data_IF_342061607241
#
_entry.id   IF_342061607241
#
_cell.length_a   1.000
_cell.length_b   1.000
_cell.length_c   1.000
_cell.angle_alpha   90.00
_cell.angle_beta   90.00
_cell.angle_gamma   90.00
#
_symmetry.space_group_name_H-M   'P 1'
#
loop_
_entity.id
_entity.type
_entity.pdbx_description
1 polymer ?
#
# COMPACT_ATOMS: atom_id res chain seq x y z
N UNK A 1 -16.28 -28.38 -1.28
CA UNK A 1 -15.50 -27.60 -1.71
C UNK A 1 -16.63 -26.38 -1.01
N UNK A 2 -16.22 -25.51 0.22
CA UNK A 2 -17.23 -24.55 0.63
C UNK A 2 -17.14 -23.32 -0.52
N UNK A 3 -18.40 -23.30 -0.40
CA UNK A 3 -18.65 -21.26 -1.40
C UNK A 3 -17.59 -20.73 -0.76
N UNK A 4 -16.56 -20.26 -1.95
CA UNK A 4 -15.92 -19.03 -1.51
C UNK A 4 -17.20 -18.23 -1.16
N UNK A 5 -16.64 -17.07 -0.32
CA UNK A 5 -16.75 -15.36 -0.07
C UNK A 5 -16.67 -15.39 -0.85
N UNK A 6 -18.32 -14.03 -1.31
CA UNK A 6 -18.25 -13.51 -2.44
C UNK A 6 -18.52 -11.71 -1.69
N UNK A 7 -17.47 -10.72 -2.68
CA UNK A 7 -18.03 -9.37 -2.40
C UNK A 7 -19.43 -9.31 -3.09
N UNK A 8 -20.39 -8.55 -2.07
CA UNK A 8 -22.04 -7.98 -2.29
C UNK A 8 -22.25 -7.14 -3.66
N UNK A 9 -20.87 -6.14 -4.13
CA UNK A 9 -21.25 -5.21 -4.56
C UNK A 9 -19.54 -5.21 -5.71
N UNK A 10 -19.77 -4.67 -7.15
CA UNK A 10 -18.74 -4.12 -7.97
C UNK A 10 -17.95 -3.11 -7.16
N UNK A 11 -18.85 -1.74 -6.60
CA UNK A 11 -18.16 -0.66 -5.78
C UNK A 11 -17.31 -1.35 -4.59
N UNK A 12 -17.77 -2.35 -4.50
CA UNK A 12 -17.58 -2.81 -3.07
C UNK A 12 -15.81 -3.60 -3.09
N UNK A 13 -15.82 -4.23 -4.20
CA UNK A 13 -14.63 -4.73 -4.81
C UNK A 13 -13.84 -3.54 -5.32
N UNK A 14 -14.29 -2.47 -5.85
CA UNK A 14 -13.17 -1.48 -6.43
C UNK A 14 -12.64 -0.69 -5.11
N UNK A 15 -13.43 -0.43 -4.11
CA UNK A 15 -13.17 0.50 -2.84
C UNK A 15 -12.44 -0.35 -1.88
N UNK A 16 -13.08 -1.45 -1.92
CA UNK A 16 -11.53 -2.65 -1.16
C UNK A 16 -10.38 -2.75 -1.65
N UNK A 17 -10.40 -2.99 -3.01
CA UNK A 17 -8.85 -3.47 -3.85
C UNK A 17 -8.18 -1.68 -3.52
N UNK A 18 -9.12 -0.87 -4.35
CA UNK A 18 -8.38 0.87 -4.18
C UNK A 18 -7.64 1.03 -2.78
N UNK A 19 -8.31 0.43 -1.49
CA UNK A 19 -8.18 0.72 0.19
C UNK A 19 -7.32 0.09 0.38
N UNK A 20 -7.29 -1.13 -0.23
CA UNK A 20 -5.36 -2.17 0.19
C UNK A 20 -4.26 -1.51 -0.29
N UNK A 21 -4.89 -0.53 -1.98
CA UNK A 21 -3.54 0.01 -2.46
C UNK A 21 -3.46 1.27 -1.64
N UNK A 22 -4.39 2.27 -1.65
CA UNK A 22 -4.61 3.40 -0.81
C UNK A 22 -3.86 3.62 0.28
N UNK A 23 -2.66 3.66 1.16
CA UNK A 23 -2.32 3.75 2.46
C UNK A 23 -1.37 4.73 2.25
N UNK A 24 -0.82 4.46 3.75
CA UNK A 24 0.84 5.73 3.80
C UNK A 24 1.73 5.31 2.36
N UNK A 25 1.65 4.63 1.59
CA UNK A 25 2.52 4.84 0.28
C UNK A 25 2.21 5.91 -0.61
N UNK A 26 0.66 6.47 -0.69
CA UNK A 26 0.31 7.40 -1.55
C UNK A 26 0.14 8.94 -0.74
N UNK A 27 -0.25 8.98 0.60
CA UNK A 27 -0.38 10.02 1.33
C UNK A 27 1.08 10.77 1.72
N UNK A 28 2.01 9.56 2.26
CA UNK A 28 3.25 9.98 3.08
C UNK A 28 4.61 9.83 1.85
N UNK A 29 5.04 8.18 1.49
CA UNK A 29 6.21 8.12 0.92
C UNK A 29 5.96 8.48 -0.58
N UNK A 30 4.98 9.01 -1.12
CA UNK A 30 4.83 9.56 -2.52
C UNK A 30 5.18 11.36 -2.29
N UNK A 31 4.57 12.09 -1.42
CA UNK A 31 4.76 12.98 -1.53
C UNK A 31 6.37 13.44 -1.33
N UNK A 32 7.07 12.52 -0.14
CA UNK A 32 8.47 12.92 -0.03
C UNK A 32 9.20 12.41 -1.39
N UNK A 33 9.03 11.60 -1.82
CA UNK A 33 9.66 10.97 -3.07
C UNK A 33 9.59 12.05 -4.12
N UNK A 34 8.52 12.60 -4.07
CA UNK A 34 8.34 13.68 -5.32
C UNK A 34 9.78 14.95 -4.22
N UNK A 35 8.78 15.29 -3.74
CA UNK A 35 9.90 16.46 -2.75
C UNK A 35 11.62 16.19 -2.79
N UNK A 36 11.99 14.89 -3.00
CA UNK A 36 13.37 14.62 -3.39
C UNK A 36 14.14 14.25 -4.56
N UNK A 37 13.14 13.68 -5.42
CA UNK A 37 12.95 13.41 -6.98
C UNK A 37 12.43 14.60 -7.88
N UNK A 38 12.39 15.88 -7.63
CA UNK A 38 12.13 17.06 -8.65
C UNK A 38 10.64 17.17 -8.66
N UNK A 39 9.81 16.86 -8.08
CA UNK A 39 8.53 17.50 -8.05
C UNK A 39 8.12 16.66 -8.85
N UNK A 40 7.39 17.54 -10.10
CA UNK A 40 6.46 17.33 -11.33
C UNK A 40 7.34 16.17 -12.39
N UNK A 41 8.45 16.36 -11.94
CA UNK A 41 8.92 15.17 -13.13
C UNK A 41 9.11 13.45 -12.83
N UNK A 42 9.25 13.70 -11.50
CA UNK A 42 9.03 12.47 -10.35
C UNK A 42 7.31 11.95 -10.89
N UNK A 43 6.48 12.76 -10.21
CA UNK A 43 5.17 12.76 -10.89
C UNK A 43 4.11 12.26 -12.20
N UNK A 44 5.40 12.60 -12.86
CA UNK A 44 5.03 12.29 -14.16
C UNK A 44 5.71 10.58 -14.64
N UNK A 45 6.49 10.52 -14.42
CA UNK A 45 7.47 9.20 -14.19
C UNK A 45 6.90 8.13 -13.79
N UNK A 46 5.95 9.17 -12.60
CA UNK A 46 5.38 7.74 -11.62
C UNK A 46 3.82 7.00 -12.17
N UNK A 47 3.64 8.05 -12.51
CA UNK A 47 1.77 7.32 -13.51
C UNK A 47 2.57 6.59 -14.96
N UNK A 48 3.26 7.38 -15.31
CA UNK A 48 3.51 6.33 -16.40
C UNK A 48 4.24 4.67 -16.20
N UNK A 49 5.02 4.94 -14.74
CA UNK A 49 5.25 3.36 -14.14
C UNK A 49 4.13 2.91 -13.52
N UNK A 50 3.29 3.49 -13.13
CA UNK A 50 2.07 3.18 -12.69
C UNK A 50 0.84 2.26 -14.04
N UNK A 51 1.22 3.11 -15.08
CA UNK A 51 0.34 2.16 -16.24
C UNK A 51 1.28 1.12 -17.03
N UNK A 52 2.52 1.38 -17.28
CA UNK A 52 2.89 0.50 -18.24
C UNK A 52 3.76 -0.55 -17.17
N UNK A 53 4.17 -0.50 -15.84
CA UNK A 53 4.13 -1.68 -15.02
C UNK A 53 3.36 -2.07 -13.71
N UNK A 54 2.44 -1.21 -13.35
CA UNK A 54 1.63 -1.12 -12.34
C UNK A 54 0.39 -2.11 -12.72
N UNK A 55 -0.24 -1.41 -13.62
CA UNK A 55 -1.26 -1.72 -14.55
C UNK A 55 -1.21 -3.54 -14.90
N UNK A 56 -0.35 -3.90 -15.79
CA UNK A 56 -0.37 -5.40 -16.37
C UNK A 56 0.17 -6.41 -14.76
N UNK A 57 0.49 -6.25 -13.81
CA UNK A 57 1.12 -6.87 -12.86
C UNK A 57 0.10 -7.09 -12.40
N UNK A 58 -1.11 -6.00 -11.26
CA UNK A 58 -2.66 -5.97 -10.89
C UNK A 58 -3.52 -6.98 -11.93
N UNK A 59 -3.77 -6.51 -12.98
CA UNK A 59 -4.00 -7.26 -13.87
C UNK A 59 -3.68 -8.88 -14.04
N UNK A 60 -3.07 -8.85 -14.30
CA UNK A 60 -2.06 -10.56 -13.71
C UNK A 60 -2.35 -11.32 -12.24
N UNK A 61 -2.17 -10.41 -11.31
CA UNK A 61 -2.71 -10.99 -10.04
C UNK A 61 -3.79 -11.02 -9.58
N UNK A 62 -4.94 -9.98 -9.97
CA UNK A 62 -6.93 -10.30 -10.14
C UNK A 62 -6.68 -11.50 -11.30
N UNK A 63 -6.18 -11.56 -12.16
CA UNK A 63 -6.61 -12.85 -12.99
C UNK A 63 -6.62 -14.46 -12.24
N UNK A 64 -5.45 -14.39 -11.87
CA UNK A 64 -4.58 -15.66 -11.06
C UNK A 64 -5.52 -15.97 -9.60
N UNK A 65 -6.19 -15.07 -8.53
CA UNK A 65 -6.70 -14.84 -7.88
C UNK A 65 -8.44 -15.63 -8.01
N UNK A 66 -8.74 -15.32 -9.40
CA UNK A 66 -10.18 -15.13 -10.05
C UNK A 66 -10.40 -16.69 -10.61
N UNK A 67 -9.08 -16.37 -11.06
CA UNK A 67 -9.33 -18.15 -11.58
C UNK A 67 -9.41 -19.11 -10.65
N UNK A 68 -8.25 -19.37 -9.90
CA UNK A 68 -8.17 -20.07 -8.60
C UNK A 68 -9.02 -20.33 -7.98
N UNK A 69 -10.08 -19.41 -7.39
CA UNK A 69 -10.74 -19.00 -6.36
C UNK A 69 -10.33 -19.35 -5.08
N UNK A 70 -9.15 -18.95 -4.93
CA UNK A 70 -8.43 -19.17 -3.73
C UNK A 70 -7.66 -18.49 -2.86
N UNK A 71 -6.68 -18.09 -1.93
CA UNK A 71 -6.11 -17.69 -1.60
C UNK A 71 -4.95 -17.66 -2.07
N UNK A 72 -3.87 -16.44 -1.96
CA UNK A 72 -2.64 -16.91 -2.65
C UNK A 72 -1.91 -17.86 -2.10
N UNK A 73 -2.11 -18.66 -0.97
CA UNK A 73 -1.11 -20.01 -0.10
C UNK A 73 -1.74 -20.94 -1.66
N UNK A 74 -2.91 -20.98 -2.05
CA UNK A 74 -2.86 -22.25 -2.69
C UNK A 74 -3.44 -21.29 -4.22
N UNK A 75 -3.37 -20.28 -4.90
CA UNK A 75 -3.49 -19.39 -6.06
C UNK A 75 -2.38 -20.94 -6.98
N UNK A 76 -1.39 -20.79 -7.17
CA UNK A 76 -0.60 -21.03 -7.73
C UNK A 76 -0.80 -22.50 -7.88
N UNK A 77 -0.75 -22.81 -6.82
CA UNK A 77 -0.64 -24.82 -7.05
C UNK A 77 -2.13 -25.29 -7.90
N UNK A 78 -3.55 -24.69 -7.76
CA UNK A 78 -4.15 -24.84 -8.53
C UNK A 78 -4.18 -24.79 -10.04
N UNK A 79 -3.32 -23.69 -10.02
CA UNK A 79 -3.40 -23.42 -12.06
C UNK A 79 -2.01 -23.75 -12.21
N UNK A 80 -0.98 -24.01 -11.69
CA UNK A 80 0.29 -24.92 -12.39
C UNK A 80 -0.10 -26.23 -13.30
N UNK A 81 1.11 -26.43 -13.89
CA UNK A 81 0.57 -27.42 -14.97
C UNK A 81 1.42 -28.63 -13.82
N UNK A 82 1.00 -29.92 -14.47
CA UNK A 82 1.78 -31.06 -13.48
C UNK A 82 3.01 -31.25 -13.77
N UNK A 83 3.65 -31.82 -12.77
CA UNK A 83 5.25 -31.75 -12.82
C UNK A 83 6.03 -30.67 -12.47
N UNK A 84 5.05 -29.29 -12.12
CA UNK A 84 5.76 -27.85 -11.55
C UNK A 84 5.28 -27.78 -10.15
N UNK A 85 6.14 -26.67 -9.80
CA UNK A 85 6.10 -26.81 -7.84
C UNK A 85 5.93 -24.98 -7.78
N UNK A 86 4.93 -24.20 -8.85
CA UNK A 86 5.23 -23.34 -8.53
C UNK A 86 4.39 -22.99 -6.77
N UNK A 87 4.02 -23.93 -6.35
CA UNK A 87 2.68 -23.81 -5.15
C UNK A 87 3.62 -22.83 -4.04
N UNK A 88 5.28 -23.52 -4.17
CA UNK A 88 5.78 -22.96 -3.34
C UNK A 88 5.93 -21.19 -2.86
N UNK A 89 5.63 -20.57 -4.22
CA UNK A 89 5.41 -19.12 -3.98
C UNK A 89 4.45 -18.76 -3.38
N UNK A 90 3.44 -19.24 -2.94
CA UNK A 90 2.12 -18.99 -2.12
C UNK A 90 2.74 -18.73 -0.48
N UNK A 91 3.28 -19.68 0.10
CA UNK A 91 4.31 -19.49 1.14
C UNK A 91 4.99 -17.81 1.61
N UNK A 92 5.87 -17.55 0.22
CA UNK A 92 6.29 -16.65 0.02
C UNK A 92 5.61 -15.39 0.18
N UNK A 93 4.78 -15.50 -0.23
CA UNK A 93 3.40 -14.30 0.24
C UNK A 93 2.95 -14.11 0.96
N UNK A 94 2.71 -15.02 2.15
CA UNK A 94 2.14 -15.31 3.08
C UNK A 94 3.16 -14.31 4.15
N UNK A 95 5.20 -15.16 4.09
CA UNK A 95 5.52 -14.49 5.03
C UNK A 95 6.21 -12.84 4.36
N UNK A 96 5.51 -12.28 3.25
CA UNK A 96 5.61 -10.79 3.15
C UNK A 96 4.32 -10.27 3.36
N UNK A 97 3.31 -10.54 3.37
CA UNK A 97 2.14 -10.23 4.11
C UNK A 97 2.39 -9.56 5.81
N UNK A 98 2.70 -11.17 6.43
CA UNK A 98 3.14 -11.09 7.65
C UNK A 98 4.16 -9.84 7.78
N UNK A 99 5.52 -9.71 7.24
CA UNK A 99 6.47 -8.93 7.11
C UNK A 99 6.10 -7.46 7.19
N UNK A 100 5.15 -7.36 6.08
CA UNK A 100 4.86 -6.09 6.16
C UNK A 100 3.56 -5.64 7.06
N UNK A 101 2.57 -6.48 8.14
CA UNK A 101 1.93 -6.45 9.08
C UNK A 101 3.09 -5.72 10.43
N UNK A 102 4.21 -6.39 10.33
CA UNK A 102 5.43 -6.23 11.51
C UNK A 102 5.77 -4.71 11.63
N UNK A 103 5.77 -3.82 10.62
CA UNK A 103 5.53 -2.74 10.84
C UNK A 103 4.82 -1.43 10.38
N UNK A 104 3.91 -2.10 9.34
CA UNK A 104 2.67 -1.10 8.90
C UNK A 104 1.73 -0.62 9.86
N UNK A 105 1.07 -1.76 10.89
CA UNK A 105 0.47 -1.48 12.08
C UNK A 105 1.27 -0.65 12.95
N UNK A 106 2.50 -0.54 13.37
CA UNK A 106 2.88 0.34 14.37
C UNK A 106 2.68 1.96 13.59
N UNK A 107 2.68 2.03 12.19
CA UNK A 107 2.71 3.29 11.72
C UNK A 107 1.62 3.41 11.60
N UNK A 108 0.75 2.97 11.30
CA UNK A 108 -0.89 2.75 11.50
C UNK A 108 -1.28 3.38 12.99
N UNK A 109 -0.75 2.54 13.95
CA UNK A 109 -0.35 3.29 15.22
C UNK A 109 -0.06 4.69 15.55
N UNK A 110 0.81 5.03 15.29
CA UNK A 110 1.81 6.73 15.07
C UNK A 110 0.69 7.32 14.59
N UNK A 111 -0.34 7.39 13.48
CA UNK A 111 -0.88 8.10 13.25
C UNK A 111 -2.44 8.24 13.65
N UNK A 112 -2.68 6.91 14.10
CA UNK A 112 -3.80 7.24 15.27
C UNK A 112 -3.69 8.05 16.72
N UNK A 113 -1.97 7.79 17.09
CA UNK A 113 -1.62 8.36 18.16
C UNK A 113 -1.87 10.12 17.85
N UNK A 114 -1.60 10.40 16.84
CA UNK A 114 -1.42 11.99 16.30
C UNK A 114 -2.81 12.33 16.32
N UNK A 115 -4.00 11.75 15.69
CA UNK A 115 -5.52 11.96 15.38
C UNK A 115 -6.09 12.36 16.61
N UNK A 116 -5.65 11.33 17.78
CA UNK A 116 -6.15 11.79 19.19
C UNK A 116 -5.81 12.95 19.54
N UNK A 117 -4.25 13.23 19.47
CA UNK A 117 -3.56 14.47 20.25
C UNK A 117 -4.15 15.55 19.66
N UNK A 118 -4.37 15.32 18.17
CA UNK A 118 -5.35 17.18 17.13
C UNK A 118 -6.55 17.02 18.20
N UNK A 119 -7.35 16.17 18.10
CA UNK A 119 -8.70 16.00 18.74
C UNK A 119 -8.47 16.45 20.03
N UNK A 120 -7.74 15.95 21.04
CA UNK A 120 -8.10 16.78 22.44
C UNK A 120 -7.40 17.69 22.53
N UNK A 121 -7.05 18.15 21.46
CA UNK A 121 -5.63 19.65 22.02
C UNK A 121 -4.60 19.66 22.49
N UNK A 122 -4.42 18.14 22.37
CA UNK A 122 -3.02 18.04 23.33
C UNK A 122 -1.50 18.36 22.45
N UNK A 123 -1.54 19.17 21.35
CA UNK A 123 -0.80 19.19 20.45
C UNK A 123 0.05 20.46 20.45
N UNK A 124 0.31 20.72 21.35
CA UNK A 124 1.74 21.92 21.74
C UNK A 124 3.06 21.25 22.44
N UNK A 125 3.26 20.17 22.25
CA UNK A 125 4.73 19.72 23.04
C UNK A 125 4.96 18.16 22.54
N UNK A 126 5.07 17.63 20.84
CA UNK A 126 5.14 16.95 20.31
C UNK A 126 6.47 16.68 19.23
N UNK A 127 7.21 16.37 19.90
CA UNK A 127 8.68 15.91 18.72
C UNK A 127 8.34 14.09 18.43
N UNK A 128 8.10 13.60 16.69
CA UNK A 128 8.17 12.46 16.64
C UNK A 128 9.32 11.80 17.15
N UNK A 129 10.26 11.86 17.14
CA UNK A 129 11.28 11.49 18.03
C UNK A 129 11.13 10.91 19.34
N UNK A 130 10.53 11.76 20.15
CA UNK A 130 9.81 11.92 21.70
C UNK A 130 8.72 10.44 21.86
N UNK A 131 8.02 10.57 20.61
CA UNK A 131 6.93 9.62 20.65
C UNK A 131 7.47 8.11 20.46
N UNK A 132 8.68 7.91 19.13
CA UNK A 132 8.50 6.81 18.71
C UNK A 132 9.83 6.20 20.17
N UNK A 133 10.32 7.12 20.99
CA UNK A 133 11.64 6.32 22.05
C UNK A 133 10.43 5.97 23.11
N UNK A 134 8.71 6.43 23.26
CA UNK A 134 8.06 5.79 24.49
C UNK A 134 7.57 4.34 24.08
N UNK A 135 7.73 3.40 25.01
CA UNK A 135 7.51 1.97 24.70
C UNK A 135 5.55 1.87 25.14
N UNK A 136 5.48 2.79 25.88
CA UNK A 136 3.75 2.55 26.29
C UNK A 136 3.29 3.05 25.39
N UNK A 137 3.52 4.51 24.54
CA UNK A 137 2.60 5.32 23.59
C UNK A 137 2.74 3.76 22.58
N UNK A 138 3.76 3.23 22.22
CA UNK A 138 4.02 2.87 21.13
C UNK A 138 3.31 1.28 20.79
N UNK A 139 3.26 0.69 22.11
CA UNK A 139 2.68 -0.39 22.48
C UNK A 139 0.86 -0.48 22.65
N UNK A 140 0.50 0.71 23.15
CA UNK A 140 -0.84 1.18 23.11
C UNK A 140 -1.27 1.52 21.97
N UNK A 141 -1.07 1.97 20.97
CA UNK A 141 -1.40 2.71 19.75
C UNK A 141 -1.50 0.90 18.77
N UNK A 142 -0.16 0.63 18.96
CA UNK A 142 -0.11 -0.69 18.21
C UNK A 142 -1.35 -1.81 18.62
N UNK A 143 -1.68 -1.64 19.64
CA UNK A 143 -2.78 -2.42 20.44
C UNK A 143 -4.28 -2.30 20.09
N UNK A 144 -4.56 -1.10 20.11
CA UNK A 144 -5.61 -0.21 19.35
C UNK A 144 -6.10 -0.84 17.87
N UNK A 145 -4.67 -0.13 17.17
CA UNK A 145 -4.77 -0.79 15.66
C UNK A 145 -4.91 -2.07 14.98
N UNK A 146 -4.35 -3.19 16.08
CA UNK A 146 -4.36 -4.21 15.49
C UNK A 146 -5.89 -5.08 16.16
N UNK A 147 -6.52 -4.40 17.69
CA UNK A 147 -7.78 -4.55 18.13
C UNK A 147 -8.59 -4.09 16.57
N UNK A 148 -8.74 -2.81 16.68
CA UNK A 148 -9.84 -2.70 15.69
C UNK A 148 -9.55 -3.13 14.71
N UNK A 149 -8.78 -4.12 14.04
CA UNK A 149 -8.73 -4.64 12.62
C UNK A 149 -9.14 -5.59 12.67
N UNK A 150 -9.16 -6.57 13.88
CA UNK A 150 -9.24 -7.65 13.86
C UNK A 150 -10.89 -8.26 14.55
N UNK A 151 -11.66 -6.79 15.33
CA UNK A 151 -12.63 -7.04 15.52
C UNK A 151 -13.55 -6.58 14.03
N UNK A 152 -12.84 -5.70 13.19
CA UNK A 152 -13.46 -6.17 12.23
C UNK A 152 -13.90 -7.15 11.14
N UNK A 153 -12.57 -7.81 10.85
CA UNK A 153 -12.13 -8.64 10.33
C UNK A 153 -12.67 -10.36 11.05
N UNK A 154 -13.26 -9.79 12.16
CA UNK A 154 -14.14 -10.92 12.36
C UNK A 154 -15.35 -11.06 12.26
N UNK A 155 -15.93 -9.99 11.78
CA UNK A 155 -17.46 -10.16 10.98
C UNK A 155 -17.54 -10.52 10.23
N UNK A 156 -18.07 -10.87 8.84
CA UNK A 156 -18.33 -11.46 7.58
C UNK A 156 -17.94 -10.70 6.41
N UNK A 157 -17.56 -11.13 5.55
CA UNK A 157 -16.53 -10.52 4.12
C UNK A 157 -17.59 -8.90 4.03
N UNK A 158 -18.79 -9.51 3.50
CA UNK A 158 -19.65 -8.17 3.45
C UNK A 158 -20.05 -7.22 4.57
N UNK A 159 -20.91 -8.05 5.33
CA UNK A 159 -21.47 -7.18 6.16
C UNK A 159 -20.02 -6.40 7.67
N UNK A 160 -18.70 -6.87 7.49
CA UNK A 160 -17.95 -6.07 7.88
C UNK A 160 -16.72 -5.65 6.82
N UNK A 161 -15.75 -6.43 6.41
CA UNK A 161 -15.04 -5.59 5.98
C UNK A 161 -15.58 -4.65 4.64
N UNK A 162 -16.25 -5.51 3.71
CA UNK A 162 -16.82 -4.22 2.61
C UNK A 162 -17.31 -3.53 2.86
N UNK A 163 -18.19 -3.29 3.71
CA UNK A 163 -18.80 -2.18 4.22
C UNK A 163 -17.87 -1.12 4.88
N UNK A 164 -17.39 -1.54 6.08
CA UNK A 164 -16.60 -0.48 6.54
C UNK A 164 -15.18 0.04 5.82
N UNK A 165 -14.57 -0.84 5.10
CA UNK A 165 -14.03 -0.23 4.00
C UNK A 165 -14.51 0.59 2.62
N UNK A 166 -15.53 0.25 2.50
CA UNK A 166 -16.32 1.58 1.50
C UNK A 166 -16.68 2.73 2.31
N UNK A 167 -17.30 2.54 3.68
CA UNK A 167 -17.55 4.00 3.93
C UNK A 167 -16.28 4.40 4.75
N UNK A 168 -14.94 4.66 5.15
CA UNK A 168 -13.83 4.48 5.37
C UNK A 168 -13.06 5.19 3.64
N UNK A 169 -13.47 4.86 2.43
CA UNK A 169 -13.10 5.14 1.38
C UNK A 169 -13.48 6.18 0.77
N UNK A 170 -15.09 6.37 1.19
CA UNK A 170 -15.50 7.62 1.17
C UNK A 170 -15.55 8.89 1.62
N UNK A 171 -15.52 8.35 2.78
CA UNK A 171 -14.93 9.45 3.56
C UNK A 171 -13.85 10.12 3.54
N UNK A 172 -12.35 9.59 3.26
CA UNK A 172 -11.45 9.42 2.93
C UNK A 172 -10.73 10.76 1.72
N UNK A 173 -12.04 10.29 0.99
CA UNK A 173 -11.69 11.42 -0.60
C UNK A 173 -12.84 12.75 -0.11
N UNK A 174 -13.77 12.58 0.48
CA UNK A 174 -14.13 13.61 1.52
C UNK A 174 -13.24 14.55 2.35
N UNK A 175 -12.51 13.92 2.95
CA UNK A 175 -11.72 14.18 3.54
C UNK A 175 -11.15 15.51 2.85
N UNK A 176 -10.00 14.18 1.75
CA UNK A 176 -9.20 14.84 0.86
C UNK A 176 -9.23 16.36 0.08
N UNK A 177 -10.72 15.84 -0.19
CA UNK A 177 -11.02 17.43 -1.41
C UNK A 177 -11.16 18.44 -0.23
N UNK A 178 -11.54 18.13 0.83
CA UNK A 178 -11.88 19.25 1.75
C UNK A 178 -10.38 20.26 2.62
N UNK A 179 -9.71 19.34 2.42
CA UNK A 179 -8.27 19.41 3.21
C UNK A 179 -7.75 19.60 1.81
N UNK A 180 -7.92 19.49 0.52
CA UNK A 180 -6.84 20.16 -0.58
C UNK A 180 -7.83 21.72 -1.44
N UNK A 181 -8.93 21.78 -0.82
CA UNK A 181 -9.95 23.26 -1.01
C UNK A 181 -9.06 24.15 0.11
N UNK A 182 -9.06 23.65 0.88
CA UNK A 182 -7.94 24.60 2.12
C UNK A 182 -6.95 25.15 1.75
N UNK A 183 -6.19 23.89 1.44
CA UNK A 183 -4.24 23.87 1.25
C UNK A 183 -4.58 24.90 0.26
N UNK A 184 -5.20 25.14 -0.68
CA UNK A 184 -5.09 25.84 -1.67
C UNK A 184 -5.39 27.88 -1.70
N UNK A 185 -5.76 27.67 -0.44
CA UNK A 185 -6.09 29.14 0.21
C UNK A 185 -4.50 29.80 0.84
N UNK A 186 -3.83 29.20 1.26
CA UNK A 186 -2.46 29.49 1.70
C UNK A 186 -1.56 30.00 0.46
N UNK A 187 -0.88 30.96 1.21
CA UNK A 187 -0.07 32.30 0.32
C UNK A 187 0.98 31.36 -0.69
N UNK A 188 1.51 30.26 -0.20
CA UNK A 188 2.62 29.13 -1.13
C UNK A 188 2.07 28.49 -1.75
N UNK A 189 0.65 28.35 -1.67
CA UNK A 189 -0.10 27.39 -3.15
C UNK A 189 0.66 27.66 -4.22
N UNK A 190 0.78 28.44 -5.04
CA UNK A 190 0.61 28.60 -6.67
C UNK A 190 2.37 28.25 -6.16
N UNK A 191 3.32 28.92 -5.92
CA UNK A 191 4.51 27.89 -5.77
C UNK A 191 4.87 26.50 -5.33
N UNK A 192 4.03 25.93 -4.61
CA UNK A 192 4.13 24.67 -4.20
C UNK A 192 3.84 23.98 -5.63
N UNK A 193 2.41 24.38 -5.83
CA UNK A 193 1.73 23.52 -6.96
C UNK A 193 2.76 23.87 -8.23
N UNK A 194 3.64 24.39 -8.43
CA UNK A 194 3.90 25.26 -9.74
C UNK A 194 5.38 24.02 -9.65
N UNK A 195 5.95 23.05 -8.44
CA UNK A 195 6.86 22.85 -8.75
C UNK A 195 6.45 21.12 -8.01
N UNK A 196 5.25 21.18 -7.99
CA UNK A 196 4.58 19.69 -7.90
C UNK A 196 3.96 19.17 -9.14
N UNK A 197 3.21 20.31 -9.62
CA UNK A 197 2.87 19.69 -11.41
C UNK A 197 3.48 20.02 -12.24
N UNK A 198 4.42 20.83 -12.32
CA UNK A 198 5.22 21.25 -13.54
C UNK A 198 6.35 20.56 -14.00
N UNK A 199 6.51 19.46 -14.75
CA UNK A 199 7.66 18.77 -14.98
C UNK A 199 8.69 19.29 -15.37
N UNK A 200 9.99 19.61 -14.49
CA UNK A 200 11.47 19.74 -15.03
C UNK A 200 12.42 18.48 -15.80
N UNK A 201 12.48 18.49 -16.82
CA UNK A 201 12.92 17.60 -17.42
C UNK A 201 14.19 17.61 -17.20
N UNK A 202 14.89 18.30 -16.75
CA UNK A 202 16.41 18.26 -16.59
C UNK A 202 16.77 17.88 -14.63
N UNK A 203 15.81 17.42 -14.43
CA UNK A 203 16.00 17.10 -12.90
C UNK A 203 15.51 15.66 -12.99
N UNK A 204 15.16 14.97 -14.62
CA UNK A 204 15.39 13.63 -14.63
C UNK A 204 16.60 12.47 -14.66
N UNK A 205 17.29 11.74 -14.30
CA UNK A 205 18.19 10.81 -14.13
C UNK A 205 17.54 9.57 -14.08
N UNK A 206 19.08 8.52 -13.84
CA UNK A 206 18.51 6.92 -13.60
C UNK A 206 17.99 6.79 -12.33
N UNK A 207 18.41 7.82 -11.42
CA UNK A 207 18.22 7.49 -10.32
C UNK A 207 16.61 7.71 -9.58
N UNK A 208 16.52 9.13 -10.43
CA UNK A 208 14.79 9.13 -10.76
C UNK A 208 13.85 8.13 -10.87
N UNK A 209 14.06 7.65 -12.38
CA UNK A 209 13.32 6.75 -12.88
C UNK A 209 13.15 5.50 -11.84
N UNK A 210 14.63 5.21 -11.51
CA UNK A 210 13.99 3.75 -10.51
C UNK A 210 13.35 4.46 -9.53
N UNK A 211 13.69 5.28 -9.01
CA UNK A 211 12.80 5.50 -7.78
C UNK A 211 11.12 5.88 -8.06
N UNK A 212 10.63 6.45 -9.41
CA UNK A 212 9.85 6.13 -9.51
C UNK A 212 8.80 4.67 -10.01
N UNK A 213 9.51 4.19 -10.18
CA UNK A 213 9.57 2.49 -10.69
C UNK A 213 9.05 1.97 -9.02
N UNK A 214 10.17 2.09 -8.50
CA UNK A 214 10.12 1.35 -6.89
C UNK A 214 8.20 1.99 -6.24
N UNK A 215 8.51 3.08 -6.75
CA UNK A 215 6.58 3.99 -5.89
C UNK A 215 5.86 3.00 -6.32
N UNK A 216 6.07 3.06 -7.72
CA UNK A 216 4.58 2.22 -8.74
C UNK A 216 4.33 1.18 -7.92
N UNK A 217 5.26 -0.13 -7.42
CA UNK A 217 5.24 -1.15 -7.02
C UNK A 217 4.35 -1.07 -5.50
N UNK A 218 5.13 -0.22 -5.00
CA UNK A 218 4.85 -0.11 -3.65
C UNK A 218 3.76 0.50 -3.48
N UNK A 219 3.13 1.27 -3.87
CA UNK A 219 1.57 2.15 -4.12
C UNK A 219 0.49 1.30 -4.03
N UNK A 220 1.03 0.10 -5.22
CA UNK A 220 -0.42 -0.76 -5.57
C UNK A 220 -0.71 -1.88 -4.95
N UNK A 221 0.48 -1.88 -3.98
CA UNK A 221 0.53 -3.40 -2.98
C UNK A 221 0.25 -4.74 -4.43
N UNK A 222 1.22 -4.66 -4.98
CA UNK A 222 1.22 -5.73 -6.14
C UNK A 222 2.37 -6.57 -5.95
N UNK A 223 2.30 -8.24 -5.77
CA UNK A 223 3.28 -9.06 -5.69
C UNK A 223 3.56 -10.05 -4.80
N UNK A 224 2.99 -9.78 -3.56
CA UNK A 224 2.45 -9.95 -2.56
C UNK A 224 0.79 -11.12 -2.82
N UNK A 225 0.09 -10.98 -3.45
CA UNK A 225 -0.69 -11.71 -3.68
C UNK A 225 -2.27 -10.50 -3.11
N UNK A 226 -1.83 -9.74 -2.54
CA UNK A 226 -2.99 -8.78 -1.97
C UNK A 226 -3.96 -8.87 -3.18
N UNK A 227 -3.73 -8.55 -4.21
CA UNK A 227 -4.65 -8.34 -5.13
C UNK A 227 -5.57 -10.04 -5.30
N UNK A 228 -4.81 -10.38 -5.36
CA UNK A 228 -5.50 -11.83 -5.71
C UNK A 228 -6.12 -12.22 -4.50
N UNK A 229 -5.91 -12.07 -3.20
CA UNK A 229 -7.63 -12.42 -2.35
C UNK A 229 -8.63 -11.92 -3.30
N UNK A 230 -8.67 -10.62 -3.25
CA UNK A 230 -10.04 -9.37 -3.89
C UNK A 230 -10.14 -10.33 -5.36
N UNK A 231 -9.34 -10.42 -5.98
CA UNK A 231 -9.52 -11.30 -7.19
C UNK A 231 -10.72 -12.51 -7.25
N UNK A 232 -10.18 -12.84 -6.04
CA UNK A 232 -10.83 -14.37 -5.74
C UNK A 232 -12.62 -13.96 -5.01
N UNK A 233 -12.74 -12.94 -4.87
CA UNK A 233 -14.17 -12.75 -4.45
C UNK A 233 -14.79 -12.06 -5.63
N UNK A 234 -14.32 -11.58 -6.57
CA UNK A 234 -14.84 -11.00 -7.48
C UNK A 234 -15.56 -12.10 -8.72
N UNK A 235 -16.53 -11.65 -9.15
CA UNK A 235 -17.67 -12.35 -10.10
C UNK A 235 -16.76 -12.12 -11.64
N UNK A 236 -17.71 -13.13 -13.05
CA UNK A 236 -17.20 -13.03 -14.02
C UNK A 236 -17.74 -11.80 -15.14
N UNK A 237 -18.64 -10.96 -14.59
CA UNK A 237 -19.62 -9.69 -14.97
C UNK A 237 -18.52 -8.72 -15.61
N UNK A 238 -17.08 -8.65 -15.05
CA UNK A 238 -16.49 -7.84 -15.97
C UNK A 238 -14.72 -7.87 -16.25
N UNK A 239 -14.42 -7.40 -17.18
CA UNK A 239 -13.06 -8.05 -17.65
C UNK A 239 -11.94 -7.47 -16.42
N UNK A 240 -10.95 -7.90 -16.07
CA UNK A 240 -9.97 -7.33 -15.03
C UNK A 240 -9.09 -6.09 -15.04
N UNK A 241 -9.13 -5.92 -16.79
CA UNK A 241 -7.82 -4.30 -17.52
C UNK A 241 -9.16 -3.67 -17.00
N UNK A 242 -10.49 -3.43 -16.84
CA UNK A 242 -11.59 -2.15 -16.46
C UNK A 242 -11.16 -2.16 -15.08
N UNK A 243 -11.04 -2.87 -14.51
CA UNK A 243 -11.25 -2.88 -12.61
C UNK A 243 -10.22 -2.74 -12.34
N UNK A 244 -8.72 -2.86 -12.93
CA UNK A 244 -8.04 -2.42 -12.59
C UNK A 244 -7.34 -1.03 -12.85
N UNK A 245 -7.82 -0.38 -13.76
CA UNK A 245 -7.66 0.73 -14.42
C UNK A 245 -8.84 1.71 -13.51
N UNK A 246 -9.56 1.37 -12.49
CA UNK A 246 -10.35 2.15 -11.81
C UNK A 246 -10.09 1.95 -10.39
N UNK A 247 -9.08 1.16 -9.81
CA UNK A 247 -8.49 0.88 -8.92
C UNK A 247 -6.72 1.87 -8.99
N UNK A 248 -6.59 1.94 -10.12
CA UNK A 248 -5.16 2.79 -10.16
C UNK A 248 -5.98 4.01 -10.38
N UNK A 249 -6.60 4.42 -11.08
CA UNK A 249 -7.15 5.93 -11.57
C UNK A 249 -7.24 6.22 -9.40
N UNK A 250 -8.21 5.61 -8.30
CA UNK A 250 -8.36 6.10 -7.33
C UNK A 250 -7.00 6.28 -6.56
N UNK A 251 -5.96 5.27 -6.75
CA UNK A 251 -4.78 5.33 -6.47
C UNK A 251 -4.00 6.67 -6.52
N UNK A 252 -3.69 6.98 -7.89
CA UNK A 252 -3.01 8.14 -8.04
C UNK A 252 -4.08 9.38 -7.90
N UNK A 253 -5.16 9.45 -8.05
CA UNK A 253 -6.44 10.08 -7.57
C UNK A 253 -5.95 10.43 -6.25
N UNK A 254 -5.78 9.69 -5.24
CA UNK A 254 -4.91 10.21 -3.66
C UNK A 254 -3.77 10.56 -3.59
N UNK A 255 -2.68 10.03 -4.44
CA UNK A 255 -1.67 10.42 -4.64
C UNK A 255 -1.45 12.04 -4.72
N UNK A 256 -1.95 12.01 -5.89
CA UNK A 256 -2.68 13.40 -6.30
C UNK A 256 -2.52 14.51 -5.51
N UNK A 257 -4.10 13.79 -4.80
CA UNK A 257 -4.55 14.65 -3.91
C UNK A 257 -3.57 15.27 -2.63
N UNK A 258 -2.93 14.20 -2.12
CA UNK A 258 -1.92 14.45 -1.07
C UNK A 258 -1.13 15.15 -1.29
N UNK A 259 -0.41 15.60 -2.47
CA UNK A 259 0.74 16.48 -2.68
C UNK A 259 0.18 17.48 -3.03
N UNK A 260 -0.95 18.23 -3.38
CA UNK A 260 -2.25 18.91 -3.88
C UNK A 260 -2.29 19.71 -1.80
N UNK A 261 -2.25 18.72 -0.87
CA UNK A 261 -2.46 19.19 0.77
C UNK A 261 -1.28 19.46 1.18
N UNK A 262 -0.21 18.69 1.02
CA UNK A 262 1.36 19.38 1.35
C UNK A 262 2.09 20.11 0.87
N UNK A 263 2.09 20.28 -0.35
CA UNK A 263 3.30 20.89 -1.18
C UNK A 263 2.88 22.93 -0.34
N UNK A 264 1.79 22.97 -0.91
CA UNK A 264 1.50 24.18 -0.19
C UNK A 264 2.00 24.54 0.36
N UNK A 265 1.04 23.87 1.92
CA UNK A 265 1.59 24.27 2.92
C UNK A 265 3.36 24.15 3.55
N UNK A 266 3.87 23.49 2.86
CA UNK A 266 5.37 23.46 2.76
C UNK A 266 5.91 24.68 2.35
N UNK A 267 5.57 25.13 1.55
CA UNK A 267 6.09 26.49 -0.12
C UNK A 267 5.59 27.46 1.46
N UNK A 268 4.58 27.33 2.00
CA UNK A 268 4.11 28.82 2.59
C UNK A 268 4.95 28.87 3.96
N UNK A 269 5.29 27.74 4.84
CA UNK A 269 6.35 28.26 5.96
C UNK A 269 7.11 27.59 5.63
N UNK A 270 8.06 27.50 4.47
CA UNK A 270 9.31 27.60 4.38
C UNK A 270 10.36 25.99 5.03
N UNK A 271 8.96 24.89 4.30
CA UNK A 271 9.30 23.64 5.78
C UNK A 271 10.20 23.01 4.33
N UNK A 272 11.13 21.78 4.96
CA UNK A 272 11.79 20.44 4.07
C UNK A 272 10.59 19.80 3.31
N UNK A 273 10.56 19.78 2.14
CA UNK A 273 9.93 18.46 1.58
C UNK A 273 10.65 17.25 1.76
N UNK A 274 11.66 17.09 1.61
CA UNK A 274 12.64 15.79 1.73
C UNK A 274 12.81 15.04 3.18
N UNK A 275 11.61 15.18 4.20
CA UNK A 275 12.28 14.98 5.51
C UNK A 275 11.55 13.52 6.17
N UNK A 276 11.32 12.41 4.76
CA UNK A 276 11.06 11.47 5.14
C UNK A 276 10.11 10.95 5.88
N UNK A 277 9.81 10.18 7.10
CA UNK A 277 9.01 10.20 7.68
C UNK A 277 8.50 11.27 8.44
N UNK A 278 9.64 12.18 8.91
CA UNK A 278 9.59 13.63 9.95
C UNK A 278 8.51 14.33 8.87
N UNK A 279 8.51 14.35 7.70
CA UNK A 279 7.48 15.32 6.92
C UNK A 279 6.14 15.46 7.36
N UNK A 280 5.40 13.66 7.66
CA UNK A 280 3.99 13.96 8.36
C UNK A 280 4.16 14.37 9.61
N UNK A 281 5.27 13.83 10.58
CA UNK A 281 4.83 13.72 12.20
C UNK A 281 5.20 14.68 12.61
N UNK A 282 6.22 15.52 12.03
CA UNK A 282 6.97 16.95 12.73
C UNK A 282 6.34 17.79 11.89
N UNK A 283 6.73 17.68 10.42
CA UNK A 283 6.60 19.25 9.57
C UNK A 283 4.89 19.34 9.73
N UNK A 284 3.89 18.40 8.80
CA UNK A 284 2.72 18.36 8.68
C UNK A 284 2.21 18.98 10.19
N UNK A 285 2.77 18.31 11.22
CA UNK A 285 2.03 18.51 13.15
C UNK A 285 2.28 19.97 12.99
N UNK A 286 3.46 20.43 12.52
CA UNK A 286 3.84 22.26 12.65
C UNK A 286 2.86 23.26 11.86
N UNK A 287 2.83 22.61 10.97
CA UNK A 287 2.13 23.44 10.19
C UNK A 287 0.67 23.81 10.81
N UNK A 288 -0.03 22.89 10.82
CA UNK A 288 -1.26 22.50 11.85
C UNK A 288 -1.20 23.58 13.22
N UNK A 289 -0.21 23.64 14.03
CA UNK A 289 -0.30 24.56 15.18
C UNK A 289 -0.20 26.11 14.53
N UNK A 290 0.24 26.60 14.03
CA UNK A 290 0.50 27.63 13.18
C UNK A 290 -1.03 28.72 12.51
N UNK A 291 -1.67 27.93 12.33
CA UNK A 291 -2.89 27.96 11.37
C UNK A 291 -4.10 28.11 12.12
N UNK A 292 -5.18 29.31 11.79
CA UNK A 292 -5.95 29.08 12.72
C UNK A 292 -7.32 28.37 12.80
N UNK A 293 -7.87 27.93 13.58
CA UNK A 293 -8.21 26.52 13.77
C UNK A 293 -8.19 25.45 13.51
N UNK A 294 -6.23 25.53 13.48
CA UNK A 294 -5.63 24.02 13.34
C UNK A 294 -5.49 22.95 14.17
N UNK A 295 -6.09 22.60 15.33
CA UNK A 295 -6.73 21.80 15.98
C UNK A 295 -7.66 21.04 15.04
N UNK A 296 -8.82 21.41 14.38
CA UNK A 296 -9.24 20.61 14.07
C UNK A 296 -8.56 20.36 12.01
N UNK A 297 -8.14 20.64 11.63
CA UNK A 297 -7.79 20.67 10.88
C UNK A 297 -6.49 19.65 10.91
N UNK A 298 -5.76 19.43 11.33
CA UNK A 298 -4.47 18.60 11.90
C UNK A 298 -5.71 17.50 12.00
N UNK A 299 -6.88 17.59 13.13
CA UNK A 299 -7.50 16.06 13.59
C UNK A 299 -8.05 15.61 11.87
N UNK A 300 -8.36 16.65 11.44
CA UNK A 300 -9.30 16.36 10.03
C UNK A 300 -8.46 15.22 8.66
N UNK A 301 -7.31 15.59 8.94
CA UNK A 301 -5.41 15.37 8.72
C UNK A 301 -5.71 13.95 9.13
N UNK A 302 -4.88 13.85 10.10
CA UNK A 302 -4.73 12.28 10.54
C UNK A 302 -5.93 11.57 10.13
N UNK A 303 -7.33 12.01 10.49
CA UNK A 303 -8.55 11.20 10.40
C UNK A 303 -8.51 10.27 9.15
N UNK A 304 -8.14 11.25 7.55
CA UNK A 304 -7.95 10.43 6.90
C UNK A 304 -6.81 9.64 6.74
N UNK A 305 -5.40 10.33 7.52
CA UNK A 305 -4.58 9.32 7.30
C UNK A 305 -4.50 7.47 8.17
N UNK A 306 -5.40 8.00 9.06
CA UNK A 306 -5.91 6.82 10.04
C UNK A 306 -6.63 6.11 8.46
N UNK A 307 -7.87 6.47 7.82
CA UNK A 307 -8.70 5.92 7.11
C UNK A 307 -7.57 5.33 5.83
N UNK A 308 -6.89 5.94 5.03
CA UNK A 308 -6.05 4.88 4.61
C UNK A 308 -5.10 4.11 5.14
N UNK A 309 -4.35 4.25 6.47
CA UNK A 309 -3.34 3.39 6.91
C UNK A 309 -4.56 1.94 7.05
N UNK A 310 -5.42 2.30 7.80
CA UNK A 310 -6.38 1.19 8.09
C UNK A 310 -7.15 0.01 7.27
N UNK A 311 -7.50 0.91 6.02
CA UNK A 311 -7.91 0.13 5.00
C UNK A 311 -6.84 -1.12 4.51
N UNK A 312 -5.48 -0.09 4.58
CA UNK A 312 -4.53 -1.49 3.89
C UNK A 312 -4.18 -2.37 5.00
N UNK A 313 -4.32 -2.04 6.41
CA UNK A 313 -4.05 -3.05 7.49
C UNK A 313 -5.25 -3.78 7.15
N UNK A 314 -6.59 -3.41 7.01
CA UNK A 314 -7.68 -4.96 6.57
C UNK A 314 -7.38 -5.65 5.59
N UNK A 315 -7.31 -4.89 4.26
CA UNK A 315 -6.70 -5.46 3.45
C UNK A 315 -5.37 -6.56 3.10
N UNK A 316 -4.49 -6.05 3.91
CA UNK A 316 -3.51 -7.44 3.74
C UNK A 316 -4.04 -8.38 5.28
N UNK A 317 -4.32 -8.17 6.32
CA UNK A 317 -4.88 -8.66 7.19
C UNK A 317 -5.65 -9.92 6.82
N UNK A 318 -6.70 -9.34 5.90
CA UNK A 318 -7.33 -10.20 5.41
C UNK A 318 -7.27 -11.30 4.37
N UNK A 319 -5.61 -11.41 3.84
CA UNK A 319 -5.55 -11.94 3.16
C UNK A 319 -4.07 -13.10 3.85
N UNK A 320 -3.81 -12.40 4.66
CA UNK A 320 -3.08 -13.44 5.91
C UNK A 320 -4.23 -14.38 6.85
N UNK A 321 -5.72 -13.56 6.75
CA UNK A 321 -6.25 -14.70 7.52
C UNK A 321 -6.95 -15.53 6.44
N UNK A 322 -7.36 -15.32 5.20
CA UNK A 322 -7.89 -16.43 4.21
C UNK A 322 -6.43 -17.07 4.36
N UNK A 323 -5.44 -16.86 4.29
CA UNK A 323 -4.17 -18.10 3.72
C UNK A 323 -4.33 -18.93 5.22
N UNK A 324 -4.27 -18.68 6.53
CA UNK A 324 -4.36 -19.24 7.62
C UNK A 324 -5.56 -20.02 7.76
N UNK A 325 -6.82 -19.63 7.15
CA UNK A 325 -7.40 -20.00 7.10
C UNK A 325 -7.84 -21.14 6.22
N UNK A 326 -7.62 -21.76 5.02
CA UNK A 326 -7.42 -21.99 4.46
C UNK A 326 -6.28 -23.29 4.37
N UNK A 327 -5.44 -22.61 5.08
CA UNK A 327 -4.09 -24.06 5.86
C UNK A 327 -4.30 -24.63 6.89
N UNK A 328 -5.28 -24.18 7.53
CA UNK A 328 -5.59 -25.02 8.79
C UNK A 328 -7.54 -25.23 8.92
N UNK A 329 -8.01 -25.08 8.13
CA UNK A 329 -9.88 -25.35 8.05
C UNK A 329 -9.85 -24.73 9.98
N UNK A 330 -9.63 -23.36 10.61
CA UNK A 330 -10.21 -22.66 11.54
C UNK A 330 -11.47 -22.00 11.21
N UNK A 331 -12.29 -21.52 12.15
CA UNK A 331 -13.57 -20.85 11.98
C UNK A 331 -12.65 -19.53 12.11
N UNK A 332 -13.60 -18.65 11.22
CA UNK A 332 -13.09 -16.97 10.54
C UNK A 332 -12.66 -16.23 12.58
N UNK A 333 -13.59 -16.52 13.48
CA UNK A 333 -13.09 -15.63 14.84
C UNK A 333 -11.78 -16.30 15.77
N UNK A 334 -11.88 -17.98 15.54
CA UNK A 334 -10.39 -18.49 15.74
C UNK A 334 -9.13 -17.75 15.02
N UNK A 335 -9.05 -17.92 13.61
CA UNK A 335 -8.35 -17.47 12.69
C UNK A 335 -7.97 -15.87 13.09
N UNK A 336 -9.13 -15.16 13.15
CA UNK A 336 -8.89 -13.62 13.79
C UNK A 336 -7.90 -13.57 15.00
N UNK A 337 -8.27 -14.12 16.05
CA UNK A 337 -7.57 -14.40 17.54
C UNK A 337 -6.41 -13.88 17.65
N UNK A 338 -6.00 -15.52 16.44
CA UNK A 338 -5.17 -16.02 16.82
C UNK A 338 -3.81 -15.25 15.49
N UNK A 339 -4.26 -15.14 14.59
CA UNK A 339 -3.68 -13.93 13.47
C UNK A 339 -3.24 -12.84 13.96
N UNK A 340 -4.63 -11.98 14.68
CA UNK A 340 -4.48 -10.87 15.71
C UNK A 340 -3.04 -10.64 16.66
N UNK A 341 -2.96 -11.66 17.92
CA UNK A 341 -1.40 -12.11 18.51
C UNK A 341 -0.29 -12.44 17.85
N UNK A 342 -0.40 -13.13 16.56
CA UNK A 342 0.93 -13.40 16.34
C UNK A 342 1.22 -12.22 15.68
N UNK A 343 0.65 -11.23 14.85
CA UNK A 343 1.11 -9.71 14.55
C UNK A 343 1.11 -8.95 15.27
N UNK A 344 0.46 -8.58 16.62
CA UNK A 344 0.82 -7.98 17.33
C UNK A 344 2.06 -7.83 18.05
N UNK A 345 2.56 -9.83 18.73
CA UNK A 345 3.50 -10.15 19.14
C UNK A 345 5.17 -10.04 18.01
N UNK A 346 4.63 -9.93 16.69
CA UNK A 346 5.74 -9.58 15.82
C UNK A 346 5.90 -8.35 15.73
N UNK A 347 5.34 -7.26 15.77
CA UNK A 347 4.59 -6.27 15.72
C UNK A 347 5.60 -5.06 16.97
N UNK A 348 5.52 -6.25 17.84
CA UNK A 348 6.47 -5.47 19.07
C UNK A 348 8.08 -5.23 18.84
N UNK A 349 8.80 -5.54 17.93
CA UNK A 349 10.04 -6.09 17.72
C UNK A 349 10.41 -4.24 17.05
N UNK A 350 9.24 -3.53 15.98
CA UNK A 350 9.48 -2.55 15.69
C UNK A 350 8.64 -1.20 16.24
N UNK A 351 7.52 -1.60 17.47
CA UNK A 351 6.93 -1.01 18.08
C UNK A 351 8.35 -0.46 19.65
N UNK A 352 9.02 -1.39 19.77
CA UNK A 352 10.15 -1.41 21.17
C UNK A 352 11.50 -1.18 20.26
N UNK A 353 11.35 -0.80 18.81
CA UNK A 353 12.81 -0.82 18.26
C UNK A 353 13.23 0.39 18.33
N UNK A 354 12.89 1.42 18.67
CA UNK A 354 13.14 2.82 19.36
C UNK A 354 13.60 3.03 20.87
N UNK A 355 13.41 2.11 21.78
CA UNK A 355 13.59 2.15 22.86
C UNK A 355 13.93 0.68 23.77
N UNK A 356 12.93 -0.12 23.94
CA UNK A 356 13.78 -1.44 24.71
C UNK A 356 14.31 -2.17 24.05
N UNK A 357 13.99 -2.58 22.49
CA UNK A 357 14.64 -3.81 21.78
C UNK A 357 15.61 -2.92 20.21
N UNK A 358 16.20 -2.42 21.16
CA UNK A 358 17.24 -1.58 19.82
C UNK A 358 17.74 -2.77 19.33
N UNK A 359 17.88 -2.57 17.68
CA UNK A 359 18.23 -3.29 16.78
C UNK A 359 19.38 -2.76 16.13
N UNK A 360 20.37 -2.36 15.38
CA UNK A 360 20.88 -1.39 14.40
C UNK A 360 20.98 -2.80 13.30
N UNK A 361 20.25 -3.22 12.27
CA UNK A 361 20.35 -4.63 11.44
C UNK A 361 21.52 -3.57 10.23
N UNK A 362 21.51 -2.74 9.82
CA UNK A 362 22.40 -2.30 8.78
C UNK A 362 23.35 -1.47 8.97
N UNK A 363 22.89 -0.44 10.37
CA UNK A 363 24.07 0.78 10.17
C UNK A 363 23.42 1.46 11.30
N UNK A 364 24.17 2.72 12.00
CA UNK A 364 24.17 3.35 13.36
C UNK A 364 23.10 3.93 12.59
N UNK A 365 21.73 4.22 13.97
CA UNK A 365 20.41 4.89 13.78
C UNK A 365 19.38 4.17 12.63
N UNK A 366 19.66 2.83 12.22
CA UNK A 366 19.10 1.72 11.51
C UNK A 366 17.82 1.32 12.67
N UNK A 367 16.50 0.72 12.19
CA UNK A 367 15.63 0.20 13.75
C UNK A 367 15.36 -1.00 12.79
N UNK A 368 14.25 -1.58 13.64
CA UNK A 368 13.37 -2.83 12.81
C UNK A 368 12.57 -2.53 11.81
N UNK A 369 12.02 -1.30 12.01
CA UNK A 369 11.35 -0.80 11.02
C UNK A 369 12.15 -0.94 9.01
N UNK A 370 13.06 -0.23 9.36
CA UNK A 370 13.72 -0.45 8.15
C UNK A 370 14.53 -1.66 7.94
N UNK A 371 14.63 -2.62 8.70
CA UNK A 371 14.39 -3.90 8.51
C UNK A 371 13.50 -4.39 7.49
N UNK A 372 12.10 -4.47 8.29
CA UNK A 372 10.75 -4.82 7.72
C UNK A 372 10.66 -4.10 6.17
N UNK A 373 10.72 -3.05 6.30
CA UNK A 373 10.73 -1.88 4.70
C UNK A 373 11.24 -3.11 3.86
N UNK A 374 12.42 -2.68 3.92
CA UNK A 374 13.21 -3.29 3.27
C UNK A 374 13.20 -5.46 2.98
N UNK A 375 12.89 -5.67 3.68
CA UNK A 375 12.50 -7.20 3.23
C UNK A 375 11.28 -7.22 2.90
N UNK A 376 10.14 -6.26 2.47
CA UNK A 376 9.32 -5.85 2.06
C UNK A 376 9.51 -5.30 0.83
N UNK A 377 9.41 -4.07 0.51
CA UNK A 377 9.88 -3.16 -0.17
C UNK A 377 10.47 -3.59 -1.23
N UNK A 378 11.73 -4.09 -0.94
CA UNK A 378 12.99 -4.40 -1.79
C UNK A 378 13.33 -5.66 -2.11
N UNK A 379 12.41 -6.72 -1.46
CA UNK A 379 12.21 -8.11 -1.65
C UNK A 379 11.25 -8.76 -1.95
N UNK A 380 10.23 -8.60 -1.62
CA UNK A 380 8.84 -9.47 -1.83
C UNK A 380 7.99 -8.61 -2.59
N UNK A 381 8.15 -7.23 -2.86
CA UNK A 381 7.20 -6.88 -3.71
C UNK A 381 8.13 -7.13 -4.91
N UNK A 382 8.83 -6.55 -5.89
CA UNK A 382 9.84 -7.18 -6.72
C UNK A 382 9.60 -8.61 -7.16
N UNK A 383 10.16 -9.17 -6.14
CA UNK A 383 10.53 -10.71 -6.16
C UNK A 383 9.01 -11.35 -6.97
N UNK A 384 8.04 -10.94 -5.95
CA UNK A 384 6.77 -11.63 -6.19
C UNK A 384 6.27 -10.81 -6.96
N UNK A 385 6.12 -9.83 -7.74
CA UNK A 385 5.74 -9.74 -9.01
C UNK A 385 6.27 -9.92 -10.53
N UNK A 386 7.45 -10.39 -10.08
CA UNK A 386 8.40 -10.97 -11.04
C UNK A 386 8.23 -12.67 -11.38
N UNK A 387 7.49 -13.02 -10.22
CA UNK A 387 7.29 -14.74 -10.34
C UNK A 387 5.73 -14.38 -10.46
N UNK A 388 5.29 -13.45 -10.25
CA UNK A 388 3.53 -13.54 -10.70
C UNK A 388 3.50 -13.26 -12.30
N UNK A 389 4.55 -12.43 -13.16
CA UNK A 389 4.16 -12.15 -14.30
C UNK A 389 5.09 -13.36 -15.43
N UNK A 390 5.82 -13.84 -14.90
CA UNK A 390 6.32 -15.42 -15.10
C UNK A 390 5.52 -16.27 -15.18
N UNK A 391 4.82 -16.40 -14.21
CA UNK A 391 3.52 -17.51 -14.35
C UNK A 391 3.08 -17.48 -15.00
N UNK A 392 1.87 -15.56 -15.23
CA UNK A 392 0.83 -15.55 -16.34
C UNK A 392 1.52 -15.87 -17.36
N UNK A 393 2.92 -15.23 -17.95
CA UNK A 393 3.31 -15.38 -19.22
C UNK A 393 4.36 -16.11 -19.97
N UNK A 394 4.40 -17.46 -19.15
CA UNK A 394 5.93 -18.34 -19.68
C UNK A 394 4.56 -19.59 -19.82
N UNK A 395 5.29 -20.52 -20.66
CA UNK A 395 4.39 -21.86 -21.08
C UNK A 395 4.87 -23.01 -20.05
N UNK A 396 5.83 -22.40 -18.73
CA UNK A 396 6.38 -23.12 -17.93
C UNK A 396 5.06 -22.97 -16.26
N UNK A 397 4.27 -21.84 -16.68
CA UNK A 397 3.61 -21.48 -15.30
C UNK A 397 2.15 -21.69 -16.00
N UNK A 398 1.55 -21.09 -15.39
CA UNK A 398 -0.10 -21.13 -15.88
C UNK A 398 -0.60 -20.77 -17.64
N UNK A 399 0.81 -19.53 -18.49
CA UNK A 399 0.63 -19.30 -19.39
C UNK A 399 -0.55 -18.23 -19.56
N UNK A 400 0.18 -17.35 -21.04
CA UNK A 400 -0.29 -16.54 -21.57
C UNK A 400 -1.79 -16.65 -21.85
N UNK A 401 -2.09 -17.51 -22.50
CA UNK A 401 -3.21 -17.83 -23.42
C UNK A 401 -4.34 -18.22 -22.30
N UNK A 402 -4.43 -18.43 -21.09
CA UNK A 402 -5.02 -18.97 -20.10
C UNK A 402 -5.20 -17.61 -19.56
N UNK A 403 -4.32 -17.02 -19.41
CA UNK A 403 -4.46 -15.47 -18.70
C UNK A 403 -4.89 -14.79 -19.10
N UNK A 404 -5.09 -14.45 -20.49
CA UNK A 404 -5.74 -13.59 -20.92
C UNK A 404 -7.55 -14.08 -21.32
N UNK A 405 -7.25 -15.24 -21.51
CA UNK A 405 -8.76 -15.87 -21.58
C UNK A 405 -9.82 -15.29 -19.94
N UNK A 406 -8.79 -15.33 -19.19
CA UNK A 406 -9.40 -14.89 -18.04
C UNK A 406 -9.34 -13.81 -17.81
N UNK A 407 -8.26 -12.58 -17.88
CA UNK A 407 -8.46 -11.15 -18.07
C UNK A 407 -9.55 -10.84 -18.38
N UNK A 408 -10.03 -11.32 -19.47
CA UNK A 408 -10.96 -10.91 -20.78
C UNK A 408 -12.20 -11.40 -20.90
N UNK A 409 -12.37 -11.92 -20.02
CA UNK A 409 -13.78 -12.51 -19.04
C UNK A 409 -14.59 -11.14 -18.47
N UNK A 410 -15.99 -11.45 -19.29
CA UNK A 410 -17.11 -10.45 -18.82
C UNK A 410 -16.54 -8.96 -19.75
N UNK A 411 -17.69 -7.98 -19.11
CA UNK A 411 -17.66 -6.48 -20.29
C UNK A 411 -16.83 -5.97 -19.82
N UNK A 412 -16.37 -4.88 -20.51
CA UNK A 412 -15.14 -3.73 -20.35
C UNK A 412 -13.77 -3.68 -21.17
N UNK A 413 -12.78 -3.16 -20.65
CA UNK A 413 -11.59 -2.48 -21.35
C UNK A 413 -10.88 -4.23 -21.41
N UNK A 414 -9.99 -4.89 -22.37
CA UNK A 414 -9.44 -6.19 -22.58
C UNK A 414 -8.01 -6.22 -22.90
N UNK A 415 -7.76 -6.62 -21.95
CA UNK A 415 -6.15 -7.20 -22.60
C UNK A 415 -6.01 -7.50 -24.39
N UNK A 416 -5.29 -6.66 -24.82
CA UNK A 416 -4.91 -6.27 -26.45
C UNK A 416 -3.92 -7.57 -26.56
N UNK A 417 -3.99 -8.13 -27.85
CA UNK A 417 -2.58 -9.03 -28.54
C UNK A 417 -1.26 -8.33 -28.89
N UNK A 418 -1.26 -6.86 -29.30
CA UNK A 418 -0.22 -6.31 -28.86
C UNK A 418 0.44 -6.12 -27.90
N UNK A 419 0.36 -5.83 -26.57
CA UNK A 419 0.67 -5.94 -25.33
C UNK A 419 1.34 -7.05 -24.65
N UNK A 420 0.97 -8.35 -25.41
CA UNK A 420 1.92 -9.35 -25.09
C UNK A 420 3.54 -9.34 -24.88
N UNK A 421 3.79 -8.51 -26.22
CA UNK A 421 5.26 -8.49 -25.58
C UNK A 421 5.64 -7.50 -24.64
N UNK A 422 4.90 -6.36 -23.74
CA UNK A 422 4.82 -5.71 -22.55
C UNK A 422 4.87 -6.40 -21.62
N UNK A 423 3.87 -7.37 -21.49
CA UNK A 423 3.44 -8.33 -20.30
C UNK A 423 4.33 -9.23 -20.03
N UNK A 424 4.43 -9.99 -21.14
CA UNK A 424 5.97 -11.04 -21.50
C UNK A 424 7.21 -10.98 -20.99
N UNK A 425 7.86 -10.00 -21.65
CA UNK A 425 9.35 -9.59 -22.07
C UNK A 425 9.47 -8.26 -20.66
N UNK A 426 9.35 -6.83 -21.56
CA UNK A 426 9.41 -5.76 -20.71
C UNK A 426 9.10 -5.63 -19.49
N UNK A 427 8.02 -6.31 -18.67
CA UNK A 427 7.75 -6.10 -17.33
C UNK A 427 8.52 -6.71 -16.43
N UNK A 428 8.82 -8.18 -16.86
CA UNK A 428 9.77 -8.94 -16.37
C UNK A 428 10.99 -8.78 -16.38
N UNK A 429 11.51 -7.91 -17.43
CA UNK A 429 12.76 -7.32 -17.83
C UNK A 429 13.01 -6.14 -16.72
N UNK A 430 11.79 -5.20 -16.74
CA UNK A 430 12.28 -3.64 -15.82
C UNK A 430 12.06 -4.67 -14.30
N UNK A 431 11.45 -5.26 -13.98
CA UNK A 431 11.14 -5.67 -12.50
C UNK A 431 12.86 -5.88 -12.14
N UNK A 432 12.84 -6.75 -13.04
CA UNK A 432 14.55 -8.08 -12.10
C UNK A 432 15.62 -6.53 -12.58
N UNK A 433 15.76 -5.67 -13.57
CA UNK A 433 16.09 -4.22 -13.66
C UNK A 433 16.55 -3.70 -12.46
N UNK A 434 15.18 -3.51 -12.08
CA UNK A 434 15.05 -2.62 -10.73
C UNK A 434 15.40 -3.07 -9.63
N UNK A 435 15.04 -4.37 -9.56
CA UNK A 435 15.73 -5.61 -8.19
C UNK A 435 16.79 -5.19 -8.11
N UNK A 436 17.70 -5.67 -9.55
CA UNK A 436 18.83 -5.87 -9.35
C UNK A 436 19.86 -4.51 -9.04
N UNK A 437 19.20 -3.53 -9.61
CA UNK A 437 19.85 -1.93 -9.79
C UNK A 437 19.50 -1.50 -7.82
N UNK A 438 18.44 -1.75 -7.18
CA UNK A 438 18.13 -1.01 -6.01
C UNK A 438 19.00 -2.25 -4.99
N UNK A 439 19.68 -3.30 -5.24
CA UNK A 439 20.18 -4.24 -4.33
C UNK A 439 21.69 -3.32 -4.82
N UNK A 440 22.33 -3.20 -5.65
CA UNK A 440 23.68 -2.98 -5.75
C UNK A 440 23.54 -1.44 -5.59
N UNK A 441 22.59 -0.36 -5.66
CA UNK A 441 22.46 0.67 -4.89
C UNK A 441 22.50 1.15 -3.68
N UNK A 442 21.82 -0.20 -2.95
CA UNK A 442 21.32 0.10 -1.30
C UNK A 442 22.48 0.67 -0.60
N UNK A 443 22.50 1.83 0.00
CA UNK A 443 22.88 1.47 0.95
C UNK A 443 23.04 1.60 2.10
N UNK A 444 22.86 0.64 3.29
CA UNK A 444 22.97 0.90 4.50
C UNK A 444 23.55 2.33 4.92
N UNK A 445 22.63 3.29 5.07
CA UNK A 445 22.49 4.49 5.50
C UNK A 445 21.15 4.50 6.38
#
# INVERSE_FOLDING_TARGET
MENRERLGSRLGFIMLSAGCAIGCGNVWKFPWMCGRNGGGSFMLLYILCLLVLGLPVMVMEFAVGRAAQASPIYMYQRLEKPGHKWGVFGVFSLIGNIALMAFYTVVTGWIFYYFVKFLTGSNADFGFAQMIADPKVNVTYLFITVLVAFLILSCNLQGGLEQVTKGMMIALLVLMLVLAVHSLTFSGAAEGLRFYLVPDFSAIDGSVVVAAMNQAFFSLSVGMGGMAIFGSYIGKDHSLMGESLHVIFLDTFVAVLAGIIIFPACFTYNLEVTAGPSLLFDTMASVFTHIPGGRWWGALFFLFMVFAALSTVLGVCENILAMIRELTGWSRPKGCAVCGVGIFALALTTALGYSVLHFQPFAPGTAWLDFWDFVVSNNVLPLGSLVLALFCCNRFGWGWDNFVAEANTGKGLKVRPWMKPIFRYFVPAAILFIYLYGMFTFTWR
#
